data_IF_702271371173
#
_entry.id   IF_702271371173
#
_cell.length_a   1.000
_cell.length_b   1.000
_cell.length_c   1.000
_cell.angle_alpha   90.00
_cell.angle_beta   90.00
_cell.angle_gamma   90.00
#
_symmetry.space_group_name_H-M   'P 1'
#
loop_
_entity.id
_entity.type
_entity.pdbx_description
1 polymer ?
#
# COMPACT_ATOMS: atom_id res chain seq x y z
N UNK A 1 20.55 18.84 61.26
CA UNK A 1 21.14 20.10 60.37
C UNK A 1 20.80 19.26 58.52
N UNK A 2 19.79 19.77 58.34
CA UNK A 2 19.45 20.97 57.38
C UNK A 2 19.71 21.38 55.86
N UNK A 3 19.02 20.93 54.90
CA UNK A 3 19.77 21.22 53.30
C UNK A 3 19.04 21.40 52.36
N UNK A 4 17.42 21.69 52.46
CA UNK A 4 16.59 21.79 51.59
C UNK A 4 17.10 22.84 49.98
N UNK A 5 17.30 22.36 49.07
CA UNK A 5 17.46 23.08 48.12
C UNK A 5 16.70 22.35 46.98
N UNK A 6 15.18 22.61 46.14
CA UNK A 6 14.70 22.69 45.72
C UNK A 6 15.25 23.23 44.48
N UNK A 7 15.56 22.91 43.24
CA UNK A 7 15.82 23.55 41.90
C UNK A 7 14.51 23.32 41.28
N UNK A 8 14.16 24.91 41.04
CA UNK A 8 12.81 25.44 40.09
C UNK A 8 13.26 25.24 39.05
N UNK A 9 13.03 24.01 38.00
CA UNK A 9 13.69 24.35 36.61
C UNK A 9 12.61 25.31 35.99
N UNK A 10 12.24 26.32 35.58
CA UNK A 10 11.76 26.97 34.99
C UNK A 10 11.39 26.33 33.41
N UNK A 11 10.24 26.47 33.39
CA UNK A 11 9.81 26.48 31.66
C UNK A 11 9.55 27.25 30.90
N UNK A 12 10.74 27.51 30.24
CA UNK A 12 10.90 28.32 28.91
C UNK A 12 9.71 28.90 28.23
N UNK A 13 8.73 28.48 28.23
CA UNK A 13 7.27 28.54 27.18
C UNK A 13 8.17 29.66 25.78
N UNK A 14 7.74 29.10 24.95
CA UNK A 14 8.77 29.40 23.37
C UNK A 14 7.22 30.12 22.85
N UNK A 15 7.46 31.47 23.25
CA UNK A 15 6.39 32.18 22.59
C UNK A 15 6.45 32.02 20.81
N UNK A 16 5.35 31.61 20.20
CA UNK A 16 4.94 31.41 18.84
C UNK A 16 4.93 32.81 18.14
N UNK A 17 5.07 32.81 16.50
CA UNK A 17 5.68 33.83 16.41
C UNK A 17 4.61 34.13 15.77
N UNK A 18 4.49 35.98 15.83
CA UNK A 18 3.03 36.67 14.95
C UNK A 18 2.74 36.30 13.38
N UNK A 19 1.31 37.01 13.43
CA UNK A 19 1.13 36.28 12.10
C UNK A 19 1.19 37.53 11.28
N UNK A 20 2.23 37.31 10.01
CA UNK A 20 2.16 38.27 9.23
C UNK A 20 0.85 38.29 8.01
N UNK A 21 0.99 39.83 8.30
CA UNK A 21 -0.22 40.46 7.46
C UNK A 21 0.23 40.49 6.22
N UNK A 22 -1.01 39.92 5.78
CA UNK A 22 -0.42 40.05 3.81
C UNK A 22 -1.32 41.27 3.62
N UNK A 23 -0.58 42.36 3.17
CA UNK A 23 -1.49 43.38 2.22
C UNK A 23 -1.93 43.19 1.39
N UNK A 24 -2.60 43.12 1.10
CA UNK A 24 -3.81 42.91 -0.03
C UNK A 24 -3.67 44.29 -1.09
N UNK A 25 -2.64 44.03 -2.09
CA UNK A 25 -2.48 45.07 -3.22
C UNK A 25 -3.55 45.02 -4.33
N UNK A 26 -4.70 46.15 -4.07
CA UNK A 26 -5.65 45.70 -5.01
C UNK A 26 -5.14 46.58 -6.21
N UNK A 27 -5.42 46.09 -7.43
CA UNK A 27 -5.07 46.41 -8.72
C UNK A 27 -6.33 46.90 -9.29
N UNK A 28 -6.41 48.01 -9.60
CA UNK A 28 -7.59 48.43 -10.07
C UNK A 28 -7.32 48.28 -11.26
N UNK A 29 -7.93 47.79 -12.24
CA UNK A 29 -8.28 47.24 -14.03
C UNK A 29 -8.84 48.98 -14.32
N UNK A 30 -8.41 49.51 -15.40
CA UNK A 30 -8.71 49.98 -15.99
C UNK A 30 -9.77 49.52 -17.19
N UNK A 31 -10.76 50.50 -17.38
CA UNK A 31 -11.99 50.32 -17.73
C UNK A 31 -12.06 49.84 -19.69
N UNK A 32 -10.93 50.66 -20.23
CA UNK A 32 -10.17 50.41 -21.68
C UNK A 32 -9.74 48.23 -22.00
N UNK A 33 -9.36 47.28 -20.74
CA UNK A 33 -9.16 46.37 -21.33
C UNK A 33 -10.19 45.63 -21.19
N UNK A 34 -11.68 46.08 -20.53
CA UNK A 34 -12.82 45.02 -20.80
C UNK A 34 -13.69 44.69 -21.90
N UNK A 35 -13.57 45.55 -23.34
CA UNK A 35 -13.45 45.38 -24.75
C UNK A 35 -12.84 44.45 -25.36
N UNK A 36 -11.54 44.19 -25.05
CA UNK A 36 -11.04 43.32 -26.05
C UNK A 36 -11.25 41.64 -25.71
N UNK A 37 -11.62 41.33 -24.45
CA UNK A 37 -12.02 40.04 -23.69
C UNK A 37 -13.15 39.84 -24.33
N UNK A 38 -14.05 40.22 -24.61
CA UNK A 38 -15.19 40.16 -25.34
C UNK A 38 -15.43 39.53 -26.62
N UNK A 39 -14.34 39.67 -27.41
CA UNK A 39 -14.47 39.75 -28.87
C UNK A 39 -13.54 38.16 -28.99
N UNK A 40 -13.09 38.10 -28.29
CA UNK A 40 -12.40 36.96 -28.58
C UNK A 40 -12.98 35.60 -27.91
N UNK A 41 -13.55 35.87 -26.79
CA UNK A 41 -14.50 34.83 -25.63
C UNK A 41 -15.66 34.14 -27.19
N UNK A 42 -15.81 35.40 -28.21
CA UNK A 42 -17.39 34.95 -28.39
C UNK A 42 -16.49 34.21 -30.11
N UNK A 43 -15.33 34.02 -30.91
CA UNK A 43 -14.70 33.61 -31.25
C UNK A 43 -14.12 31.86 -30.96
N UNK A 44 -13.96 31.82 -29.95
CA UNK A 44 -13.31 30.60 -29.42
C UNK A 44 -14.73 30.23 -29.53
N UNK A 45 -15.76 30.09 -28.32
CA UNK A 45 -17.12 29.48 -28.28
C UNK A 45 -17.66 28.99 -29.59
N UNK A 46 -17.33 29.75 -30.70
CA UNK A 46 -18.02 29.15 -32.20
C UNK A 46 -16.99 28.47 -32.65
N UNK A 47 -15.66 28.29 -32.67
CA UNK A 47 -15.34 27.09 -33.12
C UNK A 47 -15.25 25.67 -32.52
N UNK A 48 -15.28 26.01 -30.99
CA UNK A 48 -15.27 24.61 -30.24
C UNK A 48 -16.77 23.81 -30.72
N UNK A 49 -17.92 25.05 -30.86
CA UNK A 49 -19.08 24.16 -31.20
C UNK A 49 -19.21 24.14 -32.78
N UNK A 50 -18.24 24.49 -33.67
CA UNK A 50 -18.28 24.00 -34.71
C UNK A 50 -17.66 22.71 -34.88
N UNK A 51 -16.41 22.63 -34.29
CA UNK A 51 -15.44 21.02 -33.95
C UNK A 51 -16.53 20.14 -33.14
N UNK A 52 -17.31 20.50 -32.50
CA UNK A 52 -18.55 19.22 -31.73
C UNK A 52 -19.54 18.77 -32.57
N UNK A 53 -19.93 19.82 -33.75
CA UNK A 53 -20.93 19.43 -35.04
C UNK A 53 -20.41 18.48 -35.66
N UNK A 54 -18.99 18.37 -35.90
CA UNK A 54 -18.04 17.71 -37.42
C UNK A 54 -17.59 16.72 -36.39
N UNK A 55 -17.38 16.44 -35.42
CA UNK A 55 -17.41 14.65 -34.96
C UNK A 55 -18.16 14.61 -34.44
N UNK A 56 -19.51 13.98 -35.51
CA UNK A 56 -20.40 13.25 -35.08
C UNK A 56 -19.71 11.91 -35.30
N UNK A 57 -19.00 11.78 -34.89
CA UNK A 57 -18.43 10.21 -34.79
C UNK A 57 -18.60 9.47 -33.52
N UNK A 58 -19.57 8.55 -33.35
CA UNK A 58 -19.57 7.36 -32.65
C UNK A 58 -18.57 7.28 -31.31
N UNK A 59 -19.27 8.62 -30.14
CA UNK A 59 -18.55 7.74 -28.98
C UNK A 59 -18.75 6.51 -28.44
N UNK A 60 -17.51 5.79 -28.89
CA UNK A 60 -18.25 4.57 -28.22
C UNK A 60 -17.53 4.84 -26.52
N UNK A 61 -18.10 4.95 -26.22
CA UNK A 61 -17.60 4.81 -24.67
C UNK A 61 -17.54 3.67 -24.19
N UNK A 62 -16.23 3.40 -24.76
CA UNK A 62 -15.90 2.46 -23.49
C UNK A 62 -15.73 2.44 -22.51
N UNK A 63 -17.00 1.63 -21.94
CA UNK A 63 -16.79 1.17 -20.76
C UNK A 63 -15.55 -0.08 -20.15
N UNK A 64 -14.63 0.65 -19.79
CA UNK A 64 -13.90 0.18 -19.11
C UNK A 64 -14.12 -0.73 -18.31
N UNK A 65 -14.87 -2.34 -18.63
CA UNK A 65 -15.74 -3.12 -18.10
C UNK A 65 -14.19 -3.63 -17.35
N UNK A 66 -14.60 -4.00 -16.22
CA UNK A 66 -13.37 -4.48 -15.52
C UNK A 66 -12.92 -5.91 -15.73
N UNK A 67 -12.23 -6.58 -16.50
CA UNK A 67 -12.06 -8.23 -16.84
C UNK A 67 -12.49 -8.86 -15.71
N UNK A 68 -13.03 -9.99 -15.57
CA UNK A 68 -13.81 -10.66 -14.51
C UNK A 68 -12.73 -11.41 -14.11
N UNK A 69 -11.66 -12.05 -14.52
CA UNK A 69 -10.76 -12.47 -14.41
C UNK A 69 -9.22 -11.75 -14.61
N UNK A 70 -8.38 -12.06 -13.82
CA UNK A 70 -7.02 -10.75 -14.26
C UNK A 70 -6.04 -11.68 -15.09
N UNK A 71 -5.44 -11.15 -15.56
CA UNK A 71 -4.75 -11.03 -16.29
C UNK A 71 -3.44 -10.50 -16.79
N UNK A 72 -2.44 -10.62 -17.52
CA UNK A 72 -1.19 -9.87 -17.54
C UNK A 72 -1.87 -9.03 -19.06
N UNK A 73 -2.73 -9.07 -19.77
CA UNK A 73 -2.67 -7.83 -21.27
C UNK A 73 -4.23 -6.63 -20.30
N UNK A 74 -3.16 -5.88 -20.43
CA UNK A 74 -3.36 -4.70 -19.96
C UNK A 74 -3.20 -4.45 -18.34
N UNK A 75 -2.15 -5.07 -17.75
CA UNK A 75 -1.90 -5.35 -16.48
C UNK A 75 -1.21 -3.93 -15.93
N UNK A 76 -0.87 -3.53 -14.65
CA UNK A 76 -0.28 -2.44 -14.55
C UNK A 76 1.08 -3.11 -14.25
N UNK A 77 2.15 -1.96 -14.45
CA UNK A 77 3.17 -2.22 -14.41
C UNK A 77 4.25 -3.44 -13.73
N UNK A 78 5.47 -3.87 -13.73
CA UNK A 78 5.88 -5.16 -13.24
C UNK A 78 4.95 -6.15 -12.45
N UNK A 79 3.59 -6.46 -13.18
CA UNK A 79 2.68 -7.43 -13.25
C UNK A 79 3.72 -8.90 -13.89
N UNK A 80 3.89 -8.76 -14.75
CA UNK A 80 4.97 -9.93 -15.12
C UNK A 80 6.13 -10.73 -13.88
N UNK A 81 6.42 -9.69 -13.74
CA UNK A 81 7.91 -9.44 -12.58
C UNK A 81 7.10 -10.42 -11.25
N UNK A 82 6.07 -10.01 -10.98
CA UNK A 82 5.60 -10.24 -9.85
C UNK A 82 4.93 -11.88 -9.65
N UNK A 83 4.69 -12.09 -11.35
CA UNK A 83 4.17 -13.46 -11.50
C UNK A 83 4.68 -14.68 -11.66
N UNK A 84 6.53 -14.02 -12.10
CA UNK A 84 7.76 -14.54 -12.16
C UNK A 84 7.95 -15.16 -10.59
N UNK A 85 8.10 -14.03 -9.86
CA UNK A 85 8.59 -14.31 -8.14
C UNK A 85 7.73 -15.33 -7.90
N UNK A 86 6.16 -15.31 -7.58
CA UNK A 86 5.79 -16.30 -7.01
C UNK A 86 5.30 -17.37 -8.05
N UNK A 87 5.60 -18.06 -9.27
CA UNK A 87 5.38 -18.94 -9.75
C UNK A 87 5.67 -20.37 -9.10
N UNK A 88 5.21 -21.03 -8.81
CA UNK A 88 5.40 -22.75 -8.24
C UNK A 88 5.56 -21.77 -6.93
N UNK A 89 5.85 -21.32 -6.32
CA UNK A 89 5.63 -21.24 -4.71
C UNK A 89 3.90 -21.67 -4.22
N UNK A 90 3.68 -22.47 -3.15
CA UNK A 90 2.44 -22.57 -2.94
C UNK A 90 2.22 -21.16 -2.03
N UNK A 91 0.73 -20.81 -1.84
CA UNK A 91 0.33 -19.59 -1.21
C UNK A 91 -1.42 -20.46 -0.65
N UNK A 92 -1.18 -20.40 0.58
CA UNK A 92 -2.54 -20.73 1.42
C UNK A 92 -3.20 -19.78 2.56
N UNK A 93 -3.78 -18.63 1.50
CA UNK A 93 -4.44 -17.57 2.64
C UNK A 93 -3.43 -16.72 2.70
N UNK A 94 -2.73 -15.76 3.42
CA UNK A 94 -1.80 -15.42 3.76
C UNK A 94 -0.74 -15.91 4.20
N UNK A 95 -0.59 -16.67 3.41
CA UNK A 95 0.74 -17.98 3.86
C UNK A 95 1.57 -17.75 2.76
N UNK A 96 2.51 -17.59 2.49
CA UNK A 96 3.47 -17.81 1.13
C UNK A 96 4.69 -19.27 1.97
N UNK A 97 4.53 -20.42 0.74
CA UNK A 97 5.68 -21.10 1.03
C UNK A 97 5.15 -22.67 1.82
N UNK A 98 5.86 -23.71 2.09
CA UNK A 98 5.11 -24.43 2.60
C UNK A 98 4.93 -24.53 3.82
N UNK A 99 3.73 -25.06 3.95
CA UNK A 99 3.00 -25.20 5.58
C UNK A 99 3.82 -25.88 7.05
N UNK A 100 4.80 -26.90 6.05
CA UNK A 100 5.68 -27.66 7.06
C UNK A 100 7.15 -26.81 6.69
N UNK A 101 7.33 -26.12 6.27
CA UNK A 101 8.35 -25.01 6.85
C UNK A 101 9.30 -25.05 8.46
N UNK A 102 10.09 -25.12 8.62
CA UNK A 102 11.01 -25.27 10.03
C UNK A 102 10.91 -24.10 10.89
N UNK A 103 11.02 -23.05 9.74
CA UNK A 103 11.07 -21.48 9.75
C UNK A 103 9.90 -20.89 9.67
N UNK A 104 9.09 -20.04 10.66
CA UNK A 104 8.47 -18.87 10.49
C UNK A 104 8.72 -17.18 10.41
N UNK A 105 8.49 -16.83 9.58
CA UNK A 105 8.38 -15.24 9.48
C UNK A 105 6.59 -14.83 9.54
N UNK A 106 6.78 -13.85 10.61
CA UNK A 106 5.91 -13.21 10.06
C UNK A 106 5.90 -11.61 10.33
N UNK A 107 5.25 -10.95 9.21
CA UNK A 107 5.53 -9.85 8.47
C UNK A 107 4.44 -9.31 8.96
N UNK A 108 4.40 -7.84 9.53
CA UNK A 108 3.38 -6.91 10.13
C UNK A 108 3.42 -5.59 8.90
N UNK A 109 2.43 -5.41 7.67
CA UNK A 109 2.90 -4.87 6.52
C UNK A 109 1.41 -3.89 6.81
N UNK A 110 2.17 -2.61 5.56
CA UNK A 110 1.13 -1.45 5.71
C UNK A 110 1.08 -1.74 3.37
N UNK A 111 -0.28 -1.75 2.99
CA UNK A 111 0.37 -1.54 1.57
C UNK A 111 0.31 0.10 1.10
N UNK A 112 0.14 1.23 1.99
CA UNK A 112 1.05 2.81 1.66
C UNK A 112 2.38 2.78 1.78
N UNK A 113 2.59 1.72 3.17
CA UNK A 113 4.25 2.35 4.08
C UNK A 113 4.76 2.30 2.88
N UNK A 114 6.05 2.83 2.47
CA UNK A 114 7.40 2.97 1.86
C UNK A 114 8.18 2.64 2.36
N UNK A 115 8.23 2.23 3.55
CA UNK A 115 9.45 1.31 4.28
C UNK A 115 8.68 0.51 4.03
N UNK A 116 7.46 -0.51 3.84
CA UNK A 116 7.31 -1.55 3.58
C UNK A 116 7.70 -2.10 1.78
N UNK A 117 7.22 -1.32 1.27
CA UNK A 117 7.70 -1.02 -0.48
C UNK A 117 9.27 -1.90 -0.70
N UNK A 118 10.16 -0.37 0.06
CA UNK A 118 11.56 -0.77 0.01
C UNK A 118 11.90 -2.44 0.33
N UNK A 119 11.15 -2.82 1.70
CA UNK A 119 11.56 -4.19 1.67
C UNK A 119 10.76 -5.63 1.07
N UNK A 120 9.39 -5.04 0.38
CA UNK A 120 9.05 -6.21 -0.07
C UNK A 120 9.57 -6.07 -1.83
N UNK A 121 10.39 -4.77 -2.12
CA UNK A 121 10.39 -4.90 -3.77
C UNK A 121 12.18 -5.07 -3.98
N UNK A 122 13.07 -4.98 -2.45
CA UNK A 122 14.75 -4.97 -2.51
C UNK A 122 14.99 -6.00 -1.05
N UNK A 123 14.05 -6.55 -0.79
CA UNK A 123 14.93 -7.43 0.31
C UNK A 123 14.10 -8.77 0.42
N UNK A 124 12.67 -9.13 0.33
CA UNK A 124 12.16 -10.08 0.24
C UNK A 124 12.28 -11.29 -1.46
N UNK A 125 12.47 -10.72 -1.89
CA UNK A 125 12.90 -11.20 -3.35
C UNK A 125 13.91 -12.21 -2.83
N UNK A 126 15.02 -11.69 -2.19
CA UNK A 126 16.17 -12.45 -2.24
C UNK A 126 16.01 -13.82 -1.29
N UNK A 127 15.01 -13.06 0.34
CA UNK A 127 14.80 -14.34 1.32
C UNK A 127 13.58 -15.34 0.84
N UNK A 128 12.60 -14.71 -0.27
CA UNK A 128 12.03 -15.65 -0.88
C UNK A 128 12.79 -16.91 -2.01
N UNK A 129 13.80 -16.15 -2.51
CA UNK A 129 14.68 -16.93 -3.59
C UNK A 129 15.50 -18.21 -2.41
N UNK A 130 16.48 -17.76 -1.68
CA UNK A 130 17.12 -18.51 -0.89
C UNK A 130 15.98 -19.30 0.27
N UNK A 131 15.09 -18.83 0.93
CA UNK A 131 14.47 -20.10 2.15
C UNK A 131 13.35 -20.58 1.33
N UNK A 132 12.21 -19.65 0.80
CA UNK A 132 10.80 -19.87 1.00
C UNK A 132 10.65 -21.20 -0.37
N UNK A 133 11.68 -20.80 -1.62
CA UNK A 133 11.76 -21.52 -2.56
C UNK A 133 12.21 -23.08 -2.42
N UNK A 134 13.14 -23.30 -1.15
CA UNK A 134 13.91 -24.42 -0.36
C UNK A 134 13.16 -25.13 0.57
N UNK A 135 11.60 -24.58 0.50
CA UNK A 135 10.95 -25.04 1.91
C UNK A 135 11.22 -24.69 3.31
N UNK A 136 12.64 -24.07 3.60
CA UNK A 136 13.17 -23.54 4.93
C UNK A 136 12.33 -23.01 5.39
N UNK A 137 11.58 -21.60 4.90
CA UNK A 137 11.05 -20.76 5.44
C UNK A 137 9.40 -20.38 4.71
N UNK A 138 8.63 -20.66 5.88
CA UNK A 138 7.24 -19.67 5.49
C UNK A 138 7.16 -18.23 6.04
N UNK A 139 6.55 -17.65 5.02
CA UNK A 139 5.61 -16.21 5.50
C UNK A 139 4.27 -16.16 5.74
N UNK A 140 3.97 -15.89 6.96
CA UNK A 140 2.85 -15.26 6.68
C UNK A 140 2.29 -13.76 7.49
N UNK A 141 2.04 -13.37 6.04
CA UNK A 141 1.60 -11.88 6.08
C UNK A 141 0.16 -11.22 7.04
N UNK A 142 0.57 -10.23 7.83
CA UNK A 142 -0.47 -9.48 8.54
C UNK A 142 -0.64 -8.28 8.30
N UNK A 143 -1.34 -7.85 7.25
CA UNK A 143 -2.04 -6.14 6.67
C UNK A 143 -2.55 -5.90 7.90
N UNK A 144 -2.19 -4.76 8.37
CA UNK A 144 -2.62 -3.50 9.51
C UNK A 144 -2.76 -2.17 8.66
N UNK A 145 -3.66 -1.28 8.85
CA UNK A 145 -3.87 -0.02 8.18
C UNK A 145 -3.06 0.41 9.25
N UNK A 146 -2.16 0.61 9.42
CA UNK A 146 -1.24 1.86 10.03
C UNK A 146 -0.79 3.29 9.96
N UNK A 147 -1.00 3.49 8.30
CA UNK A 147 -0.38 5.07 7.85
C UNK A 147 -1.41 5.74 7.72
N UNK A 148 -2.36 4.88 7.50
CA UNK A 148 -4.16 6.16 7.73
C UNK A 148 -5.01 5.30 6.57
N UNK A 149 -6.23 6.15 6.40
CA UNK A 149 -7.07 5.97 6.32
C UNK A 149 -7.45 4.94 4.58
N UNK A 150 -6.51 5.60 3.72
CA UNK A 150 -6.52 4.99 2.22
C UNK A 150 -5.89 3.27 2.60
N UNK A 151 -5.17 2.88 4.30
CA UNK A 151 -4.43 1.72 4.06
C UNK A 151 -6.18 0.62 4.38
N UNK A 152 -6.85 1.02 4.72
CA UNK A 152 -8.27 0.52 5.42
C UNK A 152 -8.53 -0.64 4.15
N UNK A 153 -9.31 0.28 3.07
CA UNK A 153 -9.76 -0.67 1.43
C UNK A 153 -8.20 -1.39 1.55
N UNK A 154 -6.97 -1.37 1.09
CA UNK A 154 -6.37 -1.90 0.10
C UNK A 154 -5.84 -3.58 1.42
N UNK A 155 -5.51 -3.25 2.71
CA UNK A 155 -5.79 -4.24 3.68
C UNK A 155 -7.03 -5.03 3.47
N UNK A 156 -8.01 -5.11 3.37
CA UNK A 156 -9.35 -5.68 3.18
C UNK A 156 -9.17 -6.26 1.64
N UNK A 157 -8.76 -5.78 1.20
CA UNK A 157 -8.43 -6.12 -0.55
C UNK A 157 -7.56 -7.16 -0.09
N UNK A 158 -6.35 -7.06 0.38
CA UNK A 158 -5.02 -8.23 0.39
C UNK A 158 -6.43 -9.26 1.35
N UNK A 159 -6.59 -9.30 2.15
CA UNK A 159 -7.57 -10.03 3.02
C UNK A 159 -8.33 -11.47 2.39
N UNK A 160 -9.12 -10.32 1.09
CA UNK A 160 -9.82 -10.67 0.33
C UNK A 160 -9.31 -11.75 -0.86
N UNK A 161 -7.82 -11.26 -1.59
CA UNK A 161 -7.20 -11.73 -2.51
C UNK A 161 -6.79 -13.50 -1.69
N UNK A 162 -6.38 -13.26 -0.74
CA UNK A 162 -5.78 -14.61 -0.09
C UNK A 162 -6.79 -15.94 0.24
N UNK A 163 -8.61 -15.28 -0.06
CA UNK A 163 -9.50 -16.18 -0.08
C UNK A 163 -9.06 -17.53 -1.52
N UNK A 164 -8.38 -16.71 -2.69
CA UNK A 164 -8.07 -16.75 -3.64
C UNK A 164 -6.53 -17.59 -3.39
N UNK A 165 -5.54 -17.53 -2.61
CA UNK A 165 -4.52 -17.85 -2.60
C UNK A 165 -3.68 -16.88 -3.66
N UNK A 166 -3.85 -15.33 -3.18
CA UNK A 166 -3.21 -14.08 -4.21
C UNK A 166 -2.59 -13.16 -3.38
N UNK A 167 -2.85 -13.15 -2.43
CA UNK A 167 -2.30 -12.33 -1.15
C UNK A 167 -1.01 -11.51 -1.70
N UNK A 168 -0.09 -12.55 -2.12
CA UNK A 168 1.20 -11.70 -2.08
C UNK A 168 1.28 -11.44 -3.47
N UNK A 169 1.18 -11.86 -4.53
CA UNK A 169 0.82 -11.00 -5.81
C UNK A 169 0.03 -9.47 -6.03
N UNK A 170 -1.41 -9.98 -5.34
CA UNK A 170 -2.09 -8.47 -5.17
C UNK A 170 -0.56 -7.49 -4.55
N UNK A 171 -0.54 -7.65 -3.12
CA UNK A 171 0.43 -6.99 -2.18
C UNK A 171 1.60 -6.92 -3.31
N UNK A 172 2.77 -7.37 -3.90
CA UNK A 172 3.57 -7.27 -4.64
C UNK A 172 3.46 -6.26 -5.34
N UNK A 173 1.97 -6.47 -6.46
CA UNK A 173 1.88 -5.20 -7.33
C UNK A 173 1.34 -3.85 -6.95
N UNK A 174 0.33 -3.96 -5.89
CA UNK A 174 0.25 -2.46 -4.87
C UNK A 174 1.37 -2.44 -4.38
N UNK A 175 2.94 -2.73 -4.08
CA UNK A 175 4.16 -1.95 -3.53
C UNK A 175 4.66 -1.51 -4.97
N UNK A 176 4.72 -2.36 -5.82
CA UNK A 176 5.66 -2.32 -7.36
C UNK A 176 4.96 -0.82 -8.14
N UNK A 177 3.34 -0.46 -7.94
CA UNK A 177 3.09 0.56 -8.13
C UNK A 177 2.52 1.59 -7.07
N UNK A 178 3.20 1.76 -5.91
CA UNK A 178 2.80 2.48 -4.79
C UNK A 178 3.05 4.15 -5.05
N UNK A 179 2.05 4.65 -4.84
CA UNK A 179 2.01 6.31 -5.00
C UNK A 179 2.26 6.64 -3.31
N UNK A 180 1.91 8.15 -3.23
CA UNK A 180 2.65 9.09 -1.99
C UNK A 180 1.22 8.78 -1.02
N UNK A 181 1.70 8.53 0.13
CA UNK A 181 0.58 8.18 1.39
C UNK A 181 -0.39 9.19 1.59
N UNK A 182 -1.36 8.67 1.99
CA UNK A 182 -2.51 9.61 2.19
C UNK A 182 -3.39 10.68 1.06
N UNK A 183 -2.93 10.52 -0.34
CA UNK A 183 -2.95 10.99 -1.46
C UNK A 183 -4.76 10.35 -2.47
N UNK A 184 -5.16 9.65 -1.74
CA UNK A 184 -6.43 8.70 -2.59
C UNK A 184 -5.68 7.96 -3.53
N UNK A 185 -4.75 7.42 -3.44
CA UNK A 185 -4.08 6.86 -4.56
C UNK A 185 -5.11 5.11 -4.54
N UNK A 186 -5.06 4.67 -3.22
CA UNK A 186 -5.27 3.29 -3.34
C UNK A 186 -6.68 3.46 -2.74
N UNK A 187 -7.36 3.77 -3.94
CA UNK A 187 -8.58 3.73 -3.93
C UNK A 187 -9.20 2.94 -4.48
N UNK A 188 -10.54 2.42 -4.52
CA UNK A 188 -10.91 1.35 -5.16
C UNK A 188 -10.56 0.98 -6.66
N UNK A 189 -10.82 1.82 -7.40
CA UNK A 189 -10.27 1.80 -8.88
C UNK A 189 -8.80 1.55 -8.81
N UNK A 190 -7.73 1.93 -8.31
CA UNK A 190 -6.23 1.28 -8.44
C UNK A 190 -6.57 -0.46 -7.79
N UNK A 191 -7.21 -0.41 -6.88
CA UNK A 191 -7.68 -2.10 -6.21
C UNK A 191 -8.23 -3.01 -6.96
N UNK A 192 -8.95 -2.44 -7.47
CA UNK A 192 -9.81 -3.16 -9.47
C UNK A 192 -8.34 -3.22 -10.62
N UNK A 193 -7.59 -2.52 -10.30
CA UNK A 193 -6.39 -2.30 -11.75
C UNK A 193 -5.25 -3.54 -10.73
N UNK A 194 -5.19 -3.23 -9.85
CA UNK A 194 -4.08 -4.23 -9.12
C UNK A 194 -4.89 -5.78 -9.08
N UNK A 195 -6.29 -6.23 -8.85
CA UNK A 195 -6.70 -7.14 -9.11
C UNK A 195 -6.35 -7.93 -10.67
N UNK A 196 -7.03 -7.19 -11.21
CA UNK A 196 -7.24 -7.61 -12.54
C UNK A 196 -5.84 -8.05 -13.44
N UNK A 197 -4.75 -6.87 -12.82
CA UNK A 197 -3.42 -7.86 -13.05
C UNK A 197 -2.53 -9.15 -12.60
N UNK A 198 -3.26 -9.84 -11.66
CA UNK A 198 -2.99 -10.65 -11.43
C UNK A 198 -3.42 -12.10 -12.17
N UNK A 199 -3.28 -12.82 -12.67
CA UNK A 199 -3.47 -13.52 -13.46
C UNK A 199 -4.18 -14.84 -12.80
N UNK A 200 -5.60 -15.05 -13.04
CA UNK A 200 -6.63 -15.95 -12.90
C UNK A 200 -7.32 -15.24 -11.60
N UNK A 201 -7.12 -14.36 -10.62
CA UNK A 201 -7.88 -13.48 -9.97
C UNK A 201 -8.98 -13.51 -10.17
N UNK A 202 -10.19 -14.24 -9.65
CA UNK A 202 -11.75 -13.47 -9.45
C UNK A 202 -11.47 -12.06 -9.33
N UNK A 203 -11.42 -10.83 -10.59
CA UNK A 203 -11.65 -9.62 -9.60
C UNK A 203 -12.95 -9.41 -8.83
N UNK A 204 -14.23 -9.90 -9.62
CA UNK A 204 -15.25 -9.59 -9.05
C UNK A 204 -15.61 -10.04 -7.43
N UNK A 205 -15.16 -11.41 -7.60
CA UNK A 205 -14.85 -12.04 -5.74
C UNK A 205 -14.36 -11.17 -5.20
N UNK A 206 -13.27 -10.71 -5.38
CA UNK A 206 -12.07 -10.28 -4.95
C UNK A 206 -13.27 -9.03 -4.09
N UNK A 207 -13.50 -8.21 -5.47
CA UNK A 207 -14.36 -6.76 -4.69
C UNK A 207 -15.70 -7.41 -3.68
N UNK A 208 -16.27 -8.01 -3.88
CA UNK A 208 -17.34 -8.82 -3.14
C UNK A 208 -17.10 -8.65 -1.67
N UNK A 209 -16.31 -9.36 -1.18
CA UNK A 209 -15.45 -10.14 -0.43
C UNK A 209 -14.78 -8.96 0.74
N UNK A 210 -14.24 -7.61 0.40
CA UNK A 210 -13.61 -6.88 1.09
C UNK A 210 -14.64 -6.66 2.30
N UNK A 211 -15.88 -6.67 1.92
CA UNK A 211 -16.96 -6.18 3.17
C UNK A 211 -17.30 -7.54 3.77
N UNK A 212 -16.74 -8.83 3.43
CA UNK A 212 -17.33 -9.91 4.16
C UNK A 212 -17.22 -9.97 5.79
N UNK A 213 -17.78 -10.71 5.93
CA UNK A 213 -17.57 -11.48 7.60
C UNK A 213 -16.34 -12.16 8.22
N UNK A 214 -15.97 -12.57 7.10
CA UNK A 214 -14.73 -12.99 7.13
C UNK A 214 -13.26 -12.32 6.59
N UNK A 215 -13.17 -11.54 6.10
CA UNK A 215 -12.37 -10.03 6.17
C UNK A 215 -12.40 -9.27 7.48
N UNK A 216 -13.61 -9.04 7.73
CA UNK A 216 -13.84 -8.39 9.15
C UNK A 216 -12.92 -9.13 10.11
N UNK A 217 -13.34 -10.43 10.07
CA UNK A 217 -13.55 -11.30 11.45
C UNK A 217 -11.39 -11.37 11.14
N UNK A 218 -10.77 -11.68 10.11
CA UNK A 218 -9.04 -11.78 9.89
C UNK A 218 -8.86 -10.00 10.16
N UNK A 219 -9.53 -9.14 10.20
CA UNK A 219 -8.99 -7.68 10.35
C UNK A 219 -8.51 -7.51 11.85
N UNK A 220 -10.08 -8.01 12.46
CA UNK A 220 -10.00 -8.14 14.18
C UNK A 220 -8.51 -8.48 14.57
N UNK A 221 -8.85 -9.97 13.74
CA UNK A 221 -7.76 -11.01 14.77
C UNK A 221 -6.42 -10.40 14.52
N UNK A 222 -6.15 -9.78 12.99
CA UNK A 222 -4.53 -9.29 13.10
C UNK A 222 -4.29 -8.07 13.58
N UNK A 223 -5.21 -7.40 14.14
CA UNK A 223 -5.55 -6.04 15.19
C UNK A 223 -5.13 -6.15 16.43
N UNK A 224 -5.83 -7.16 17.00
CA UNK A 224 -5.41 -7.83 18.30
C UNK A 224 -3.80 -8.93 18.19
N UNK A 225 -3.62 -9.20 17.14
CA UNK A 225 -2.03 -9.98 17.16
C UNK A 225 -1.06 -8.56 17.49
N UNK A 226 -1.66 -7.80 16.26
CA UNK A 226 -0.73 -6.36 16.09
C UNK A 226 -0.12 -5.75 17.78
N UNK A 227 -1.45 -5.46 18.34
CA UNK A 227 -1.24 -5.22 19.71
C UNK A 227 -0.08 -6.41 20.85
N UNK A 228 -0.56 -7.32 20.51
CA UNK A 228 -0.06 -8.31 21.82
C UNK A 228 1.84 -8.43 21.30
N UNK A 229 1.84 -8.12 20.03
CA UNK A 229 2.71 -8.20 19.18
C UNK A 229 3.69 -7.12 19.85
N UNK A 230 3.19 -5.67 20.09
CA UNK A 230 3.65 -4.58 20.62
C UNK A 230 4.02 -3.85 18.82
N UNK A 231 3.17 -4.16 17.74
CA UNK A 231 3.64 -3.54 16.49
C UNK A 231 3.63 -2.00 16.86
N UNK A 232 4.60 -1.22 16.62
CA UNK A 232 4.54 0.39 16.47
C UNK A 232 5.19 1.10 15.23
N UNK A 233 5.32 -0.21 14.31
CA UNK A 233 6.10 0.54 13.11
C UNK A 233 5.57 -0.84 11.61
N UNK A 234 6.07 -0.19 10.40
CA UNK A 234 5.87 -1.40 9.45
C UNK A 234 6.96 -0.67 8.58
N UNK A 235 7.65 -1.57 8.34
CA UNK A 235 7.39 -3.46 8.40
C UNK A 235 8.22 -3.90 10.04
N UNK A 236 7.02 -4.31 10.13
CA UNK A 236 7.45 -5.12 11.43
C UNK A 236 7.88 -6.92 11.31
N UNK A 237 8.97 -7.17 11.43
CA UNK A 237 9.21 -8.78 11.28
C UNK A 237 9.70 -9.66 12.56
N UNK A 238 8.86 -10.62 12.45
CA UNK A 238 8.80 -11.38 13.65
C UNK A 238 9.14 -13.31 13.16
N UNK A 239 10.94 -13.78 13.62
CA UNK A 239 11.34 -14.77 12.68
C UNK A 239 11.49 -15.70 13.96
N UNK A 240 10.95 -17.20 13.80
CA UNK A 240 11.63 -18.38 14.73
C UNK A 240 11.21 -19.67 14.13
N UNK A 241 11.38 -20.20 14.82
CA UNK A 241 11.15 -22.22 15.20
C UNK A 241 9.45 -22.32 14.57
N UNK A 242 8.81 -22.95 13.88
CA UNK A 242 7.63 -22.88 13.82
C UNK A 242 6.94 -23.61 15.16
N UNK A 243 5.96 -23.30 15.29
CA UNK A 243 5.45 -23.92 16.11
C UNK A 243 5.90 -22.87 17.77
N UNK A 244 6.90 -22.16 17.65
CA UNK A 244 7.50 -21.10 18.72
C UNK A 244 7.19 -20.36 18.86
N UNK A 245 7.45 -19.40 20.31
CA UNK A 245 7.76 -17.66 20.26
C UNK A 245 8.38 -17.34 19.41
N UNK A 246 8.14 -16.13 18.38
CA UNK A 246 9.20 -15.50 17.41
C UNK A 246 9.08 -14.52 17.76
N UNK A 247 10.86 -13.98 17.53
CA UNK A 247 11.41 -13.00 17.53
C UNK A 247 11.06 -11.93 16.59
N UNK A 248 11.15 -10.49 17.47
CA UNK A 248 11.20 -9.28 16.36
C UNK A 248 12.88 -9.02 15.93
N UNK A 249 13.24 -8.91 14.61
CA UNK A 249 14.25 -8.93 14.12
C UNK A 249 14.62 -7.29 14.29
N UNK A 250 15.34 -7.19 15.01
CA UNK A 250 16.13 -5.84 15.12
C UNK A 250 16.66 -5.34 13.55
N UNK A 251 15.72 -4.23 13.00
CA UNK A 251 16.91 -4.10 11.58
C UNK A 251 16.42 -2.58 11.59
N UNK A 252 17.15 -1.34 11.29
CA UNK A 252 16.35 -0.49 11.12
C UNK A 252 16.85 -0.81 9.44
N UNK A 253 14.95 0.36 9.51
CA UNK A 253 14.65 0.44 8.00
C UNK A 253 15.35 1.03 7.11
N UNK A 254 15.89 0.79 5.82
CA UNK A 254 15.43 -0.34 5.49
C UNK A 254 16.08 -1.91 5.77
N UNK A 255 15.25 -2.60 5.91
CA UNK A 255 15.84 -4.18 6.50
C UNK A 255 17.01 -4.32 5.20
N UNK A 256 18.13 -5.31 5.74
CA UNK A 256 19.42 -5.57 5.41
C UNK A 256 19.07 -7.26 4.89
N UNK A 257 18.95 -7.33 3.93
CA UNK A 257 18.60 -8.89 3.60
C UNK A 257 19.39 -10.11 4.08
N UNK A 258 21.25 -9.34 4.46
CA UNK A 258 21.67 -10.35 4.36
C UNK A 258 21.67 -10.31 6.36
N UNK A 259 21.16 -9.58 7.00
CA UNK A 259 20.72 -9.33 8.55
C UNK A 259 19.73 -10.59 8.52
N UNK A 260 18.70 -10.37 7.66
CA UNK A 260 17.06 -11.23 7.98
C UNK A 260 17.60 -12.49 7.63
N UNK A 261 18.31 -12.96 6.60
CA UNK A 261 18.73 -14.04 5.91
C UNK A 261 19.68 -14.85 7.45
N UNK A 262 20.17 -14.01 8.63
CA UNK A 262 21.32 -14.28 9.27
C UNK A 262 20.00 -15.32 10.37
N UNK A 263 19.10 -13.78 10.57
CA UNK A 263 18.06 -14.45 12.22
C UNK A 263 16.90 -15.42 11.54
N UNK A 264 16.85 -15.76 10.58
CA UNK A 264 16.01 -16.99 9.55
C UNK A 264 17.08 -18.19 9.60
N UNK A 265 18.18 -18.22 9.23
CA UNK A 265 19.33 -19.27 9.45
C UNK A 265 19.56 -20.02 10.72
N UNK A 266 19.61 -18.52 11.88
CA UNK A 266 19.64 -19.08 13.26
C UNK A 266 18.52 -19.25 14.08
N UNK A 267 17.02 -19.61 13.61
CA UNK A 267 15.83 -19.79 14.01
C UNK A 267 15.57 -21.11 13.16
N UNK A 268 16.53 -21.87 12.50
CA UNK A 268 16.10 -22.88 11.85
C UNK A 268 17.09 -24.21 12.28
#
# INVERSE_FOLDING_TARGET
MSGKQARRHRQQAVAAPPPVARKGARRSASPKVLGIAAVAGLVIAGVIVGIALAVGGKSSSSSSTTPAIGSLKNALPFAETVQREFKGIPQHGLVLGSPKAPVTMVQYIDLQCPGCRAYETSVQPSIIQEFVRTGKLKIEARPIAFIGPDSIPARKAMIAASKQNRAFNFAQITYANQGTENTGWLNQTFIQHAAASVPGMDVRGLLDDQDSTLVTKATHRIDAQATADKVSETPTLLVGKTGSKLKKVSSTAPFNAAELAAAIRSAG
#
